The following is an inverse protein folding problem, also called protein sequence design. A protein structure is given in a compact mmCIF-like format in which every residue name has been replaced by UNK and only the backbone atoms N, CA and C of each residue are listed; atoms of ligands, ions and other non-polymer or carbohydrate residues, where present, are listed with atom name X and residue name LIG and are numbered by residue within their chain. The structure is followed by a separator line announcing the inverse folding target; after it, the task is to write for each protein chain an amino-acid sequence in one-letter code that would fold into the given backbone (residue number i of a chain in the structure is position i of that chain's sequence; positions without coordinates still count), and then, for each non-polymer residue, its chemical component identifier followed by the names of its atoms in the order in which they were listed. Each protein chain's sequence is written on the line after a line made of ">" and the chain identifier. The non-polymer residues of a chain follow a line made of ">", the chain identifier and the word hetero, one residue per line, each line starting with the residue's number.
data_IF_467023625883
#
_entry.id   IF_467023625883
#
_cell.length_a   1.000
_cell.length_b   1.000
_cell.length_c   1.000
_cell.angle_alpha   90.00
_cell.angle_beta   90.00
_cell.angle_gamma   90.00
#
_symmetry.space_group_name_H-M   'P 1'
#
loop_
_entity.id
_entity.type
_entity.pdbx_description
1 polymer ?
#
# COMPACT_ATOMS: atom_id res chain seq x y z
N UNK A 1 1.96 7.86 0.14
CA UNK A 1 1.81 7.50 1.58
C UNK A 1 -0.16 7.40 2.30
N UNK A 2 -0.11 6.06 3.03
CA UNK A 2 -1.55 6.13 3.16
C UNK A 2 -1.65 6.75 4.50
N UNK A 3 -0.74 7.60 5.22
CA UNK A 3 -1.10 8.18 6.38
C UNK A 3 -1.77 9.35 5.50
N UNK A 4 -1.28 10.23 5.22
CA UNK A 4 -1.17 11.45 4.14
C UNK A 4 -2.97 11.10 3.90
N UNK A 5 -3.43 10.06 3.80
CA UNK A 5 -4.76 10.04 3.37
C UNK A 5 -5.88 9.92 4.42
N UNK A 6 -5.05 9.48 5.41
CA UNK A 6 -5.62 9.11 7.13
C UNK A 6 -5.65 11.02 7.82
N UNK A 7 -5.04 11.27 7.56
CA UNK A 7 -4.53 12.57 8.29
C UNK A 7 -5.28 13.89 7.78
N UNK A 8 -5.16 13.96 6.53
CA UNK A 8 -6.19 14.97 5.95
C UNK A 8 -7.46 14.93 5.92
N UNK A 9 -8.39 14.11 6.16
CA UNK A 9 -9.21 13.75 6.55
C UNK A 9 -9.89 15.32 7.65
N UNK A 10 -8.99 15.77 8.65
CA UNK A 10 -9.12 16.73 9.25
C UNK A 10 -9.69 16.28 10.69
N UNK A 11 -9.59 15.27 10.87
CA UNK A 11 -10.07 14.62 12.36
C UNK A 11 -9.18 14.54 13.03
N UNK A 12 -8.01 14.72 13.10
CA UNK A 12 -6.51 14.14 14.04
C UNK A 12 -6.18 15.62 14.62
N UNK A 13 -6.32 16.68 14.11
CA UNK A 13 -5.57 18.07 14.89
C UNK A 13 -4.16 17.91 14.48
N UNK A 14 -3.84 17.98 13.30
CA UNK A 14 -2.23 17.77 12.78
C UNK A 14 -2.11 19.24 12.14
N UNK A 15 -1.37 19.77 12.06
CA UNK A 15 -1.13 21.39 11.48
C UNK A 15 -0.79 20.64 9.88
N UNK A 16 -1.23 21.74 9.10
CA UNK A 16 -0.92 21.47 7.62
C UNK A 16 0.72 21.39 7.57
N UNK A 17 1.42 22.16 8.40
CA UNK A 17 2.92 21.71 8.06
C UNK A 17 3.21 20.68 7.75
N UNK A 18 2.76 20.01 8.87
CA UNK A 18 3.11 18.35 9.06
C UNK A 18 3.15 18.02 7.65
N UNK A 19 1.49 17.75 7.45
CA UNK A 19 1.03 16.96 6.23
C UNK A 19 1.90 17.35 5.06
N UNK A 20 1.91 19.06 4.44
CA UNK A 20 2.74 19.65 4.03
C UNK A 20 4.23 18.53 3.43
N UNK A 21 4.81 18.42 4.46
CA UNK A 21 6.11 17.81 5.06
C UNK A 21 6.24 16.53 4.22
N UNK A 22 4.90 15.83 4.85
CA UNK A 22 5.09 14.28 4.73
C UNK A 22 4.77 14.24 2.52
N UNK A 23 3.63 15.02 2.46
CA UNK A 23 3.54 15.29 1.11
C UNK A 23 5.02 15.39 -0.12
N UNK A 24 5.75 16.45 0.66
CA UNK A 24 6.85 16.92 0.20
C UNK A 24 7.86 16.03 0.05
N UNK A 25 7.75 14.76 0.95
CA UNK A 25 8.72 13.63 1.12
C UNK A 25 8.71 12.59 -0.06
N UNK A 26 7.02 12.39 -0.12
CA UNK A 26 6.79 12.19 -1.45
C UNK A 26 7.28 12.29 -2.39
N UNK A 27 6.64 13.50 -2.52
CA UNK A 27 7.11 14.13 -4.36
C UNK A 27 8.75 14.06 -4.32
N UNK A 28 9.58 14.02 -3.21
CA UNK A 28 10.85 13.85 -3.50
C UNK A 28 11.74 12.75 -3.32
N UNK A 29 10.77 11.61 -3.31
CA UNK A 29 10.94 10.69 -3.13
C UNK A 29 12.23 9.70 -2.46
N UNK A 30 12.13 10.66 -1.35
CA UNK A 30 12.41 10.16 0.43
C UNK A 30 11.39 9.34 0.88
N UNK A 31 12.84 7.92 1.22
CA UNK A 31 11.79 7.41 1.74
C UNK A 31 11.93 6.83 3.19
N UNK A 32 11.47 6.91 4.09
CA UNK A 32 11.51 6.04 5.61
C UNK A 32 12.11 4.93 5.69
N UNK A 33 13.24 4.55 6.41
CA UNK A 33 13.74 3.68 6.38
C UNK A 33 13.05 2.72 8.02
N UNK A 34 12.15 1.41 7.29
CA UNK A 34 11.99 0.62 8.65
C UNK A 34 12.28 -0.52 8.65
N UNK A 35 12.93 -0.60 9.93
CA UNK A 35 13.35 -1.99 10.45
C UNK A 35 12.28 -3.20 9.76
N UNK A 36 12.64 -4.29 9.68
CA UNK A 36 11.41 -5.77 8.70
C UNK A 36 10.88 -5.82 9.78
N UNK A 37 11.16 -6.12 11.10
CA UNK A 37 10.70 -7.23 12.19
C UNK A 37 10.95 -6.05 13.37
N UNK A 38 9.79 -5.81 14.39
CA UNK A 38 9.73 -5.29 15.63
C UNK A 38 8.44 -4.78 15.85
N UNK A 39 7.31 -4.98 15.07
CA UNK A 39 5.77 -4.36 15.51
C UNK A 39 5.20 -5.92 14.88
N UNK A 40 3.91 -5.76 15.46
CA UNK A 40 2.91 -6.14 15.73
C UNK A 40 1.49 -5.88 14.64
N UNK A 41 2.28 -4.79 13.55
CA UNK A 41 1.38 -4.72 12.63
C UNK A 41 1.08 -3.11 12.60
N UNK A 42 1.53 -2.43 13.65
CA UNK A 42 1.40 -0.84 13.62
C UNK A 42 2.52 -0.20 14.67
N UNK A 43 2.33 0.89 14.79
CA UNK A 43 3.37 1.64 15.63
C UNK A 43 4.65 1.85 14.57
N UNK A 44 6.09 0.62 15.14
CA UNK A 44 7.12 1.07 14.63
C UNK A 44 7.32 1.47 13.47
N UNK A 45 6.52 1.19 12.07
CA UNK A 45 7.04 1.93 10.91
C UNK A 45 6.44 3.21 10.82
N UNK A 46 5.47 3.83 11.52
CA UNK A 46 4.85 4.95 11.58
C UNK A 46 5.59 6.09 12.55
N UNK A 47 6.19 5.13 13.41
CA UNK A 47 7.33 5.70 14.27
C UNK A 47 8.47 6.27 13.20
N UNK A 48 9.46 5.56 12.79
CA UNK A 48 10.54 5.39 11.68
C UNK A 48 10.15 6.89 10.61
N UNK A 49 9.15 6.51 10.44
CA UNK A 49 8.74 8.13 9.24
C UNK A 49 8.40 9.35 10.11
N UNK A 50 8.07 9.55 11.53
CA UNK A 50 7.72 10.54 12.56
C UNK A 50 8.96 11.03 12.54
N UNK A 51 9.97 10.09 12.81
CA UNK A 51 11.66 10.29 13.33
C UNK A 51 12.15 11.24 12.12
N UNK A 52 12.02 9.97 11.00
CA UNK A 52 12.19 11.91 9.56
C UNK A 52 11.86 13.16 9.39
N UNK A 53 10.70 12.99 9.52
CA UNK A 53 10.07 13.80 9.89
C UNK A 53 10.43 14.84 10.63
N UNK A 54 10.74 14.57 11.91
CA UNK A 54 11.47 15.52 12.76
C UNK A 54 13.00 15.63 12.48
N UNK A 55 13.42 14.87 11.61
CA UNK A 55 14.86 15.36 11.40
C UNK A 55 15.78 14.60 11.66
N UNK A 56 15.07 13.28 12.62
CA UNK A 56 15.92 11.91 12.99
C UNK A 56 15.96 11.00 12.50
N UNK A 57 16.13 9.75 12.62
CA UNK A 57 16.18 8.55 12.42
C UNK A 57 16.98 8.24 10.79
N UNK A 58 16.78 7.42 9.63
CA UNK A 58 17.12 7.17 8.77
C UNK A 58 16.56 7.36 7.07
N UNK A 59 16.76 7.47 5.97
CA UNK A 59 15.67 7.76 5.01
C UNK A 59 16.48 7.15 3.73
N UNK A 60 15.84 7.03 2.57
CA UNK A 60 16.23 6.03 1.76
C UNK A 60 16.22 7.74 0.55
N UNK A 61 17.40 8.19 0.02
CA UNK A 61 17.28 9.30 -0.97
C UNK A 61 18.47 9.08 -1.98
N UNK A 62 17.66 9.34 -3.10
CA UNK A 62 18.45 9.18 -4.34
C UNK A 62 19.55 7.99 -4.22
N UNK A 63 19.25 6.66 -3.83
CA UNK A 63 19.28 5.05 -3.59
C UNK A 63 20.57 5.20 -2.49
N UNK A 64 20.43 6.28 -1.76
CA UNK A 64 21.79 6.20 -0.41
C UNK A 64 20.79 6.02 0.79
N UNK A 65 21.15 4.87 1.56
CA UNK A 65 20.33 5.11 3.13
C UNK A 65 21.52 6.53 3.92
N UNK A 66 20.58 7.44 4.31
CA UNK A 66 21.53 8.30 5.42
C UNK A 66 20.33 8.85 6.44
N UNK A 67 21.10 9.39 7.03
CA UNK A 67 20.32 10.36 8.29
C UNK A 67 19.16 11.17 7.34
N UNK A 68 18.07 11.01 8.32
CA UNK A 68 17.09 11.95 7.80
C UNK A 68 17.00 13.86 7.94
N UNK A 69 17.90 13.70 8.74
CA UNK A 69 17.89 15.10 8.48
C UNK A 69 18.92 15.71 7.69
N UNK A 70 19.94 14.73 6.69
CA UNK A 70 20.58 14.92 5.89
C UNK A 70 19.86 14.88 4.26
N UNK A 71 19.05 13.94 4.54
CA UNK A 71 17.83 13.36 3.21
C UNK A 71 17.06 14.57 3.07
N UNK A 72 16.28 15.34 4.43
CA UNK A 72 15.75 16.63 4.09
C UNK A 72 16.53 17.83 3.66
N UNK A 73 17.83 18.09 3.94
CA UNK A 73 18.97 19.30 3.95
C UNK A 73 18.91 19.11 2.25
N UNK A 74 19.37 18.10 1.83
CA UNK A 74 19.58 17.83 0.56
C UNK A 74 17.98 18.07 -0.59
N UNK A 75 17.20 17.56 0.02
CA UNK A 75 16.10 17.68 -0.78
C UNK A 75 15.72 19.01 -0.78
N UNK A 76 16.47 20.17 0.02
CA UNK A 76 15.78 21.35 0.29
C UNK A 76 14.83 21.74 1.26
N UNK A 77 14.51 20.83 2.22
CA UNK A 77 13.10 20.65 3.51
C UNK A 77 14.03 20.75 4.42
N UNK A 78 13.08 21.57 5.23
CA UNK A 78 13.32 21.89 6.94
C UNK A 78 12.54 20.32 7.73
N UNK A 79 13.39 20.34 9.06
CA UNK A 79 12.28 19.09 9.51
C UNK A 79 11.18 20.04 10.28
N UNK A 80 9.84 19.30 10.96
CA UNK A 80 9.06 19.94 12.03
C UNK A 80 9.52 19.22 13.14
N UNK A 81 9.42 20.52 14.56
CA UNK A 81 9.06 20.44 15.69
C UNK A 81 7.63 19.69 15.73
N UNK A 82 7.06 18.28 16.23
CA UNK A 82 6.12 18.25 16.79
C UNK A 82 5.44 18.96 17.87
N UNK A 83 3.98 19.53 17.73
CA UNK A 83 2.86 20.50 18.35
C UNK A 83 2.54 19.01 19.39
N UNK A 84 1.48 19.58 20.32
CA UNK A 84 1.05 19.07 21.36
C UNK A 84 -0.13 18.09 20.26
N UNK A 85 -0.28 16.50 19.98
CA UNK A 85 -1.11 15.27 19.84
C UNK A 85 -0.61 15.35 18.54
N UNK A 86 0.60 15.90 17.97
CA UNK A 86 1.12 15.37 16.59
C UNK A 86 2.11 13.82 16.43
N UNK A 87 2.54 13.80 18.12
CA UNK A 87 3.17 13.27 17.80
C UNK A 87 2.51 11.35 18.04
N UNK A 88 1.01 11.55 18.86
CA UNK A 88 0.34 10.39 18.75
C UNK A 88 -0.27 10.30 17.53
N UNK A 89 -0.54 11.35 16.69
CA UNK A 89 -1.43 11.43 15.55
C UNK A 89 -0.94 10.71 14.75
N UNK A 90 0.67 11.10 14.37
CA UNK A 90 1.78 10.28 13.03
C UNK A 90 2.11 9.01 13.51
N UNK A 91 1.49 8.26 15.14
CA UNK A 91 2.25 6.92 15.52
C UNK A 91 0.73 5.63 15.69
N UNK A 92 -0.13 6.77 15.53
CA UNK A 92 -1.56 5.92 16.36
C UNK A 92 -2.37 5.96 14.57
N UNK A 93 -2.13 4.30 14.20
CA UNK A 93 -3.09 3.97 12.97
C UNK A 93 -2.61 2.50 12.86
N UNK A 94 -3.52 2.27 11.74
CA UNK A 94 -2.70 0.85 10.64
C UNK A 94 -2.80 1.54 9.57
N UNK A 95 -2.21 2.91 9.43
CA UNK A 95 -1.98 2.76 8.00
C UNK A 95 -0.65 2.34 6.61
N UNK A 96 0.36 1.83 7.68
CA UNK A 96 1.08 0.92 7.06
C UNK A 96 0.41 -0.48 6.75
N UNK A 97 -0.33 -1.20 7.73
CA UNK A 97 -0.82 -2.53 7.07
C UNK A 97 -2.30 -2.64 6.48
N UNK A 98 -3.04 -0.83 6.45
CA UNK A 98 -3.85 -0.75 5.51
C UNK A 98 -3.12 -0.98 3.93
N UNK A 99 -1.98 0.19 3.89
CA UNK A 99 -1.45 -0.07 2.52
C UNK A 99 -0.74 -1.77 2.18
N UNK A 100 0.36 -2.54 3.40
CA UNK A 100 0.82 -3.67 2.98
C UNK A 100 -0.68 -4.62 2.14
N UNK A 101 -2.06 -4.03 2.87
CA UNK A 101 -3.03 -5.05 2.27
C UNK A 101 -3.31 -5.01 1.11
N UNK A 102 -3.43 -3.73 0.47
CA UNK A 102 -3.74 -2.68 -0.53
C UNK A 102 -3.17 -3.29 -1.55
N UNK A 103 -1.91 -3.10 -1.68
CA UNK A 103 -0.80 -3.99 -2.25
C UNK A 103 -0.74 -5.42 -2.78
N UNK A 104 -0.96 -6.20 -1.15
CA UNK A 104 -1.26 -7.69 -1.61
C UNK A 104 -2.45 -7.96 -2.51
N UNK A 105 -3.49 -7.29 -2.18
CA UNK A 105 -5.03 -7.10 -2.58
C UNK A 105 -4.80 -7.31 -4.17
N UNK A 106 -4.12 -5.57 -4.74
CA UNK A 106 -3.81 -5.76 -5.79
C UNK A 106 -2.97 -6.74 -6.72
N UNK A 107 -2.04 -7.60 -6.27
CA UNK A 107 -1.18 -8.35 -6.58
C UNK A 107 -1.87 -10.06 -6.73
N UNK A 108 -2.73 -10.24 -5.53
CA UNK A 108 -3.96 -11.08 -5.74
C UNK A 108 -4.84 -11.01 -6.95
N UNK A 109 -5.34 -10.21 -6.82
CA UNK A 109 -6.06 -9.43 -8.13
C UNK A 109 -5.50 -9.80 -9.45
N UNK A 110 -4.20 -9.56 -9.55
CA UNK A 110 -3.59 -9.56 -11.00
C UNK A 110 -3.15 -10.99 -11.03
N UNK A 111 -2.83 -12.08 -10.11
CA UNK A 111 -2.46 -13.09 -9.85
C UNK A 111 -3.88 -14.22 -10.40
N UNK A 112 -4.72 -13.62 -9.62
CA UNK A 112 -6.11 -14.23 -10.30
C UNK A 112 -6.33 -14.45 -11.62
N UNK A 113 -6.35 -12.82 -12.73
CA UNK A 113 -6.18 -12.81 -13.99
C UNK A 113 -5.59 -13.66 -14.38
N UNK A 114 -3.96 -13.68 -14.06
CA UNK A 114 -2.91 -14.74 -15.03
C UNK A 114 -3.28 -15.91 -14.62
N UNK A 115 -3.54 -16.59 -13.62
CA UNK A 115 -4.35 -18.15 -13.45
C UNK A 115 -5.07 -18.06 -14.20
N UNK A 116 -6.37 -17.15 -14.64
CA UNK A 116 -7.32 -17.53 -15.50
C UNK A 116 -7.21 -17.77 -16.75
N UNK A 117 -5.97 -16.87 -17.33
CA UNK A 117 -5.32 -16.92 -18.38
C UNK A 117 -5.02 -18.13 -19.00
N UNK A 118 -3.75 -18.69 -17.74
CA UNK A 118 -3.19 -19.55 -18.03
C UNK A 118 -4.03 -21.00 -17.83
N UNK A 119 -5.06 -20.77 -17.32
CA UNK A 119 -5.58 -21.62 -17.38
C UNK A 119 -6.20 -22.11 -18.43
N UNK A 120 -6.94 -21.56 -18.95
CA UNK A 120 -7.79 -20.79 -20.60
C UNK A 120 -6.58 -21.88 -21.44
N UNK A 121 -5.36 -21.00 -21.41
CA UNK A 121 -4.30 -22.03 -22.53
C UNK A 121 -3.77 -23.29 -22.34
N UNK A 122 -3.78 -23.79 -20.98
CA UNK A 122 -3.61 -24.95 -20.59
C UNK A 122 -4.59 -26.03 -20.89
N UNK A 123 -6.24 -25.45 -20.92
CA UNK A 123 -7.39 -26.43 -21.08
C UNK A 123 -7.60 -26.76 -22.83
N UNK A 124 -6.80 -25.08 -23.73
CA UNK A 124 -6.94 -25.32 -25.08
C UNK A 124 -6.07 -26.72 -25.50
N UNK A 125 -4.71 -26.39 -25.11
CA UNK A 125 -3.49 -27.45 -25.46
C UNK A 125 -3.66 -29.34 -24.94
N UNK A 126 -4.73 -29.13 -23.74
CA UNK A 126 -5.08 -30.40 -23.38
C UNK A 126 -6.61 -30.89 -23.89
N UNK A 127 -6.89 -29.95 -25.06
CA UNK A 127 -8.49 -30.01 -25.96
C UNK A 127 -9.51 -30.09 -24.79
N UNK A 128 -9.45 -29.54 -23.84
CA UNK A 128 -10.31 -29.77 -22.45
C UNK A 128 -11.91 -29.67 -23.10
N UNK A 129 -12.77 -29.37 -22.25
CA UNK A 129 -14.28 -29.75 -22.71
C UNK A 129 -14.98 -28.43 -22.17
N UNK A 130 -15.40 -27.57 -22.66
CA UNK A 130 -15.87 -26.29 -22.57
C UNK A 130 -17.26 -25.90 -22.04
N UNK A 131 -17.76 -27.24 -21.79
CA UNK A 131 -19.13 -27.92 -21.07
C UNK A 131 -19.26 -27.87 -19.52
N UNK A 132 -17.90 -27.64 -18.80
CA UNK A 132 -17.53 -27.86 -17.59
C UNK A 132 -17.56 -25.99 -17.54
N UNK A 133 -17.62 -25.07 -18.02
CA UNK A 133 -18.05 -23.34 -17.71
C UNK A 133 -19.33 -23.45 -18.04
N UNK A 134 -20.15 -24.14 -18.79
CA UNK A 134 -21.72 -23.79 -18.75
C UNK A 134 -22.61 -22.57 -17.34
N UNK A 135 -22.74 -21.75 -17.60
CA UNK A 135 -23.24 -20.93 -16.71
C UNK A 135 -24.54 -21.86 -15.40
N UNK A 136 -25.31 -22.88 -16.34
CA UNK A 136 -25.92 -23.45 -15.92
C UNK A 136 -26.08 -24.55 -14.75
N UNK A 137 -25.18 -25.29 -14.65
CA UNK A 137 -24.82 -25.57 -13.17
C UNK A 137 -23.78 -24.72 -12.23
N UNK A 138 -23.43 -23.63 -12.22
CA UNK A 138 -22.61 -22.72 -11.33
C UNK A 138 -23.81 -21.73 -10.99
N UNK A 139 -25.16 -21.41 -11.47
CA UNK A 139 -25.88 -20.37 -11.38
C UNK A 139 -26.95 -20.88 -10.01
N UNK A 140 -26.79 -22.70 -9.33
CA UNK A 140 -27.17 -23.43 -8.25
C UNK A 140 -25.77 -23.06 -7.77
N UNK A 141 -25.33 -23.20 -7.79
CA UNK A 141 -24.17 -22.70 -6.05
C UNK A 141 -24.63 -21.37 -5.96
N UNK A 142 -24.54 -20.61 -4.73
CA UNK A 142 -24.89 -19.30 -4.30
C UNK A 142 -23.81 -18.93 -3.90
N UNK A 143 -22.74 -18.56 -5.20
CA UNK A 143 -21.78 -17.41 -5.16
C UNK A 143 -21.96 -16.40 -5.58
N UNK A 144 -21.63 -14.99 -5.16
CA UNK A 144 -21.99 -13.85 -5.57
C UNK A 144 -20.91 -13.63 -6.76
N UNK A 145 -19.94 -13.91 -7.05
CA UNK A 145 -18.44 -13.61 -8.30
C UNK A 145 -18.58 -14.04 -9.15
N UNK A 146 -18.96 -15.50 -8.91
CA UNK A 146 -18.54 -16.47 -9.74
C UNK A 146 -19.26 -16.11 -11.62
N UNK A 147 -20.40 -15.07 -11.52
CA UNK A 147 -21.36 -14.78 -12.86
C UNK A 147 -20.41 -13.96 -13.60
N UNK A 148 -19.44 -13.45 -13.22
CA UNK A 148 -18.34 -12.90 -14.47
C UNK A 148 -17.25 -13.48 -14.37
N UNK A 149 -16.88 -14.64 -14.24
CA UNK A 149 -16.30 -15.64 -14.88
C UNK A 149 -16.57 -16.36 -16.44
N UNK A 150 -17.70 -17.00 -16.30
CA UNK A 150 -17.91 -17.85 -17.97
C UNK A 150 -18.00 -16.47 -18.83
N UNK A 151 -18.51 -15.22 -18.43
CA UNK A 151 -18.11 -14.15 -19.19
C UNK A 151 -16.49 -14.02 -19.98
N UNK A 152 -15.98 -13.81 -19.24
CA UNK A 152 -14.36 -13.98 -19.97
C UNK A 152 -14.09 -14.88 -20.24
N UNK A 153 -14.25 -16.39 -20.18
CA UNK A 153 -13.67 -17.71 -20.75
C UNK A 153 -14.70 -17.44 -22.74
N UNK A 154 -15.48 -17.27 -22.82
CA UNK A 154 -16.10 -16.52 -23.89
C UNK A 154 -15.75 -15.71 -24.81
N UNK A 155 -14.41 -15.24 -24.40
CA UNK A 155 -13.91 -14.30 -24.99
C UNK A 155 -12.50 -14.65 -25.56
N UNK A 156 -11.78 -15.99 -24.98
CA UNK A 156 -11.04 -16.05 -25.86
C UNK A 156 -11.22 -17.64 -26.63
#
# INVERSE_FOLDING_TARGET
>A
MMILVNLGQGYSGVRLQVLNLIASLLNHDIIPFVPGDGSVGYLSPEAHMALVVMGEGKAWYEDELMPGMEALRKAGLAPVTLGAKEGLALTSGTTSVTAMAVLALYNSIQAAKTADITGAMSLEVLKGTIKAFDPRPHSLKNMRNRLRQPEMYQGF
#
